data_IF_537702150575
#
_entry.id   IF_537702150575
#
_cell.length_a   1.000
_cell.length_b   1.000
_cell.length_c   1.000
_cell.angle_alpha   90.00
_cell.angle_beta   90.00
_cell.angle_gamma   90.00
#
_symmetry.space_group_name_H-M   'P 1'
#
loop_
_entity.id
_entity.type
_entity.pdbx_description
1 polymer ?
#
# COMPACT_ATOMS: atom_id res chain seq x y z
N UNK A 1 -27.28 0.02 -5.09
CA UNK A 1 -26.14 -0.02 -6.18
C UNK A 1 -25.53 1.24 -6.66
N UNK A 2 -26.34 2.65 -6.95
CA UNK A 2 -25.84 3.72 -6.92
C UNK A 2 -24.79 3.87 -6.27
N UNK A 3 -24.68 3.76 -4.58
CA UNK A 3 -23.62 4.09 -4.22
C UNK A 3 -22.74 3.01 -3.76
N UNK A 4 -22.66 2.01 -4.16
CA UNK A 4 -21.33 1.10 -4.40
C UNK A 4 -20.61 1.21 -5.51
N UNK A 5 -21.38 1.68 -6.41
CA UNK A 5 -20.93 2.63 -8.12
C UNK A 5 -19.63 3.34 -7.52
N UNK A 6 -20.45 4.44 -7.02
CA UNK A 6 -20.06 5.59 -6.63
C UNK A 6 -18.60 5.25 -5.35
N UNK A 7 -18.92 4.80 -4.66
CA UNK A 7 -17.83 3.91 -3.63
C UNK A 7 -16.55 3.02 -4.65
N UNK A 8 -17.05 1.90 -5.63
CA UNK A 8 -15.87 1.90 -6.47
C UNK A 8 -14.60 2.34 -7.18
N UNK A 9 -15.84 3.81 -7.61
CA UNK A 9 -14.97 4.79 -8.69
C UNK A 9 -14.02 5.16 -7.87
N UNK A 10 -14.40 5.77 -6.62
CA UNK A 10 -13.69 6.35 -6.05
C UNK A 10 -12.63 5.49 -5.10
N UNK A 11 -12.51 4.28 -5.09
CA UNK A 11 -11.71 3.69 -4.89
C UNK A 11 -10.13 3.66 -5.83
N UNK A 12 -10.81 3.29 -6.95
CA UNK A 12 -10.12 3.22 -8.06
C UNK A 12 -9.74 4.24 -8.49
N UNK A 13 -10.43 6.10 -8.29
CA UNK A 13 -9.41 6.97 -8.59
C UNK A 13 -8.23 7.34 -7.23
N UNK A 14 -9.05 6.95 -6.21
CA UNK A 14 -8.21 6.94 -4.82
C UNK A 14 -6.60 5.93 -5.20
N UNK A 15 -6.48 4.99 -5.52
CA UNK A 15 -5.81 4.07 -5.96
C UNK A 15 -4.81 4.39 -7.43
N UNK A 16 -5.43 4.85 -8.28
CA UNK A 16 -4.74 5.44 -9.47
C UNK A 16 -4.00 7.16 -8.97
N UNK A 17 -4.54 7.41 -8.01
CA UNK A 17 -3.85 8.74 -7.63
C UNK A 17 -3.02 8.33 -7.01
N UNK A 18 -2.81 7.63 -5.78
CA UNK A 18 -1.67 6.58 -5.09
C UNK A 18 -0.41 6.43 -5.66
N UNK A 19 -0.78 5.74 -7.08
CA UNK A 19 0.16 4.71 -8.25
C UNK A 19 0.92 5.76 -8.96
N UNK A 20 0.60 7.40 -8.82
CA UNK A 20 0.65 8.16 -9.74
C UNK A 20 1.84 9.56 -8.33
N UNK A 21 1.63 8.97 -7.17
CA UNK A 21 2.38 9.57 -6.40
C UNK A 21 4.03 9.17 -6.70
N UNK A 22 5.53 9.92 -6.64
CA UNK A 22 6.45 9.46 -6.67
C UNK A 22 6.66 9.38 -5.54
N UNK A 23 7.34 7.74 -5.18
CA UNK A 23 7.33 7.17 -4.13
C UNK A 23 8.98 8.00 -4.03
N UNK A 24 8.74 9.02 -2.60
CA UNK A 24 9.99 9.35 -2.31
C UNK A 24 10.92 8.36 -1.65
N UNK A 25 12.02 7.75 -2.50
CA UNK A 25 13.08 7.43 -1.83
C UNK A 25 13.64 7.43 -0.50
N UNK A 26 12.82 7.11 0.37
CA UNK A 26 13.14 7.59 2.02
C UNK A 26 14.21 6.28 1.81
N UNK A 27 15.10 6.66 1.64
CA UNK A 27 16.73 6.41 1.66
C UNK A 27 17.13 6.96 3.29
N UNK A 28 16.69 6.41 4.64
CA UNK A 28 17.12 6.84 6.03
C UNK A 28 18.06 7.01 6.64
N UNK A 29 19.08 6.45 5.80
CA UNK A 29 20.46 6.42 5.81
C UNK A 29 21.34 6.03 5.46
N UNK A 30 21.76 6.99 4.57
CA UNK A 30 23.06 7.11 4.15
C UNK A 30 23.82 5.97 2.91
N UNK A 31 23.06 4.82 2.30
CA UNK A 31 23.22 3.85 1.34
C UNK A 31 22.94 4.20 0.14
N UNK A 32 23.34 4.43 -0.67
CA UNK A 32 23.42 4.73 -2.27
C UNK A 32 23.09 3.28 -2.81
N UNK A 33 23.08 3.13 -3.81
CA UNK A 33 22.43 1.76 -4.38
C UNK A 33 23.69 1.10 -4.12
N UNK A 34 23.19 -0.37 -4.15
CA UNK A 34 24.38 -1.17 -3.51
C UNK A 34 25.32 -0.60 -4.11
N UNK A 35 26.23 -0.31 -3.48
CA UNK A 35 28.07 -0.27 -4.79
C UNK A 35 28.72 -1.18 -5.33
N UNK A 36 28.81 -1.18 -6.52
CA UNK A 36 29.63 -1.61 -7.27
C UNK A 36 30.45 -2.10 -6.44
N UNK A 37 31.09 -3.23 -5.64
CA UNK A 37 32.21 -3.56 -4.73
C UNK A 37 33.47 -3.61 -6.07
N UNK A 38 34.58 -3.26 -5.76
CA UNK A 38 35.47 -3.05 -6.76
C UNK A 38 36.87 -4.35 -5.81
N UNK A 39 37.50 -4.62 -6.79
CA UNK A 39 38.33 -5.42 -5.88
C UNK A 39 39.92 -4.50 -7.11
N UNK A 40 40.61 -5.08 -6.45
CA UNK A 40 42.23 -4.55 -7.00
C UNK A 40 42.68 -5.88 -7.57
N UNK A 41 42.95 -5.98 -8.85
CA UNK A 41 44.17 -7.21 -9.25
C UNK A 41 45.15 -6.43 -9.90
N UNK A 42 46.24 -7.50 -10.53
CA UNK A 42 47.23 -7.30 -11.15
C UNK A 42 47.23 -6.21 -12.87
N UNK A 43 45.69 -6.60 -13.13
CA UNK A 43 45.34 -6.08 -14.58
C UNK A 43 44.29 -4.58 -14.27
N UNK A 44 44.55 -4.19 -12.98
CA UNK A 44 43.63 -3.45 -12.66
C UNK A 44 42.41 -3.60 -11.41
N UNK A 45 41.24 -2.61 -11.98
CA UNK A 45 39.86 -3.22 -10.85
C UNK A 45 39.00 -3.77 -11.83
N UNK A 46 38.29 -4.72 -10.75
CA UNK A 46 37.11 -5.45 -11.08
C UNK A 46 36.54 -5.80 -10.39
N UNK A 47 34.90 -5.57 -11.10
CA UNK A 47 34.11 -5.91 -10.01
C UNK A 47 33.63 -7.17 -9.44
N UNK A 48 33.90 -6.69 -8.40
CA UNK A 48 33.32 -8.11 -7.10
C UNK A 48 32.80 -8.40 -6.75
N UNK A 49 31.77 -9.06 -7.62
CA UNK A 49 29.98 -9.38 -7.88
C UNK A 49 29.64 -10.51 -6.44
N UNK A 50 30.90 -11.25 -6.09
CA UNK A 50 30.23 -12.44 -4.67
C UNK A 50 30.42 -11.49 -3.63
N UNK A 51 31.28 -10.12 -3.53
CA UNK A 51 31.05 -9.15 -2.28
C UNK A 51 30.16 -8.23 -2.30
N UNK A 52 29.22 -8.37 -2.94
CA UNK A 52 27.73 -7.62 -3.25
C UNK A 52 26.94 -7.79 -2.05
N UNK A 53 26.54 -6.99 -1.11
CA UNK A 53 25.25 -7.53 -0.31
C UNK A 53 24.46 -7.62 -0.68
N UNK A 54 23.80 -8.81 -0.46
CA UNK A 54 22.14 -9.64 -0.91
C UNK A 54 21.34 -8.47 -0.69
N UNK A 55 20.23 -8.28 -1.83
CA UNK A 55 19.48 -7.05 -2.24
C UNK A 55 18.62 -7.26 -0.98
N UNK A 56 18.60 -5.97 -0.31
CA UNK A 56 18.07 -5.83 1.03
C UNK A 56 16.29 -6.09 0.62
N UNK A 57 15.38 -6.50 1.23
CA UNK A 57 13.90 -6.93 1.10
C UNK A 57 13.94 -5.27 0.98
N UNK A 58 13.06 -5.00 -0.41
CA UNK A 58 12.31 -3.53 -0.07
C UNK A 58 10.98 -3.42 0.70
N UNK A 59 11.00 -3.64 2.01
CA UNK A 59 9.85 -3.18 2.50
C UNK A 59 8.98 -1.98 1.73
N UNK A 60 7.50 -1.79 1.26
CA UNK A 60 6.83 -0.42 1.42
C UNK A 60 6.42 -0.33 2.49
N UNK A 61 6.96 0.93 2.84
CA UNK A 61 7.04 1.76 3.92
C UNK A 61 5.50 2.18 3.95
N UNK A 62 4.25 1.77 3.46
CA UNK A 62 3.22 2.05 3.71
C UNK A 62 2.62 2.67 5.60
N UNK A 63 2.76 3.84 5.73
CA UNK A 63 2.48 4.61 7.10
C UNK A 63 1.18 3.90 7.60
N UNK A 64 1.30 3.44 8.65
CA UNK A 64 0.13 2.74 9.94
C UNK A 64 -1.00 3.65 9.62
N UNK A 65 -1.17 5.29 9.83
CA UNK A 65 -1.93 5.98 9.64
C UNK A 65 -2.78 6.07 8.36
N UNK A 66 -2.29 5.56 7.36
CA UNK A 66 -2.93 5.70 5.84
C UNK A 66 -3.63 3.79 5.96
N UNK A 67 -3.08 2.84 6.36
CA UNK A 67 -3.59 1.46 6.75
C UNK A 67 -4.93 1.53 7.58
N UNK A 68 -4.55 2.58 8.83
CA UNK A 68 -5.51 2.80 9.62
C UNK A 68 -7.08 3.46 9.10
N UNK A 69 -6.60 5.05 8.52
CA UNK A 69 -7.35 5.34 7.72
C UNK A 69 -8.54 4.45 6.39
N UNK A 70 -7.63 3.53 5.69
CA UNK A 70 -8.41 2.55 4.88
C UNK A 70 -9.19 2.02 5.41
N UNK A 71 -8.63 0.94 6.55
CA UNK A 71 -9.41 0.67 7.68
C UNK A 71 -10.50 1.04 8.08
N UNK A 72 -10.39 2.19 8.79
CA UNK A 72 -11.58 2.93 9.48
C UNK A 72 -12.98 3.13 8.02
N UNK A 73 -12.62 3.48 7.20
CA UNK A 73 -13.38 3.59 6.06
C UNK A 73 -14.12 2.61 5.71
N UNK A 74 -13.78 1.30 5.56
CA UNK A 74 -14.56 0.35 5.05
C UNK A 74 -15.08 0.16 6.34
N UNK A 75 -14.40 0.18 7.89
CA UNK A 75 -15.61 0.13 8.62
C UNK A 75 -16.97 0.62 8.57
N UNK A 76 -16.73 2.09 8.08
CA UNK A 76 -17.91 2.79 8.27
C UNK A 76 -18.79 2.56 7.36
N UNK A 77 -18.07 2.13 6.34
CA UNK A 77 -19.30 1.83 4.97
C UNK A 77 -19.82 0.43 5.50
N UNK A 78 -19.08 -0.76 6.34
CA UNK A 78 -19.67 -1.85 6.71
C UNK A 78 -20.73 -1.56 7.45
N UNK A 79 -20.32 -0.72 8.14
CA UNK A 79 -21.49 0.01 9.29
C UNK A 79 -22.66 0.65 8.85
N UNK A 80 -22.82 1.42 8.09
CA UNK A 80 -24.12 2.13 6.92
C UNK A 80 -24.39 0.84 6.14
N UNK A 81 -23.67 -0.09 5.72
CA UNK A 81 -24.93 -1.40 4.93
C UNK A 81 -25.16 -2.14 5.70
N UNK A 82 -25.32 -2.04 7.22
CA UNK A 82 -25.72 -2.66 8.05
C UNK A 82 -27.06 -2.47 8.42
N UNK A 83 -27.75 -1.31 8.22
CA UNK A 83 -28.91 -0.84 8.24
C UNK A 83 -30.11 -1.65 8.03
N UNK A 84 -30.44 -2.57 9.45
CA UNK A 84 -31.61 -3.65 9.57
C UNK A 84 -33.01 -2.86 8.88
N UNK A 85 -33.45 -3.82 7.68
CA UNK A 85 -34.57 -3.80 6.99
C UNK A 85 -35.77 -3.57 8.40
N UNK A 86 -36.30 -2.82 8.08
CA UNK A 86 -37.50 -2.41 9.34
C UNK A 86 -38.64 -3.59 9.01
N UNK A 87 -38.27 -4.32 10.29
CA UNK A 87 -39.18 -5.47 10.52
C UNK A 87 -40.64 -5.06 10.72
N UNK A 88 -41.40 -4.98 9.24
CA UNK A 88 -42.78 -4.96 8.87
C UNK A 88 -43.22 -6.17 9.89
N UNK A 89 -43.31 -6.34 11.27
CA UNK A 89 -43.68 -6.88 11.84
C UNK A 89 -44.64 -6.70 12.66
N UNK A 90 -45.50 -5.96 12.62
CA UNK A 90 -46.89 -5.28 13.45
C UNK A 90 -47.68 -5.99 12.42
N UNK A 91 -47.98 -6.15 11.52
CA UNK A 91 -49.45 -6.61 10.89
C UNK A 91 -49.38 -8.13 10.24
N UNK A 92 -49.43 -9.32 10.94
CA UNK A 92 -50.00 -10.54 10.92
C UNK A 92 -50.45 -11.05 12.30
N UNK A 93 -51.86 -10.57 12.42
CA UNK A 93 -52.87 -11.82 11.90
C UNK A 93 -52.96 -12.64 13.59
N UNK A 94 -53.18 -12.13 14.92
CA UNK A 94 -54.58 -12.74 15.31
C UNK A 94 -54.45 -13.39 16.42
#
# INVERSE_FOLDING_TARGET
>A
MRLIVGLVVLLLGIGWAASQLPWPSSNPAGHGPPGIVWRRTRQGWEPAVWLQPPPVPRRPSLHPVVVGLFQMGVALVAWQATEPAPREETQRSR
#
